data_IF_531694899990
#
_entry.id   IF_531694899990
#
_cell.length_a   1.000
_cell.length_b   1.000
_cell.length_c   1.000
_cell.angle_alpha   90.00
_cell.angle_beta   90.00
_cell.angle_gamma   90.00
#
_symmetry.space_group_name_H-M   'P 1'
#
loop_
_entity.id
_entity.type
_entity.pdbx_description
1 polymer ?
#
# COMPACT_ATOMS: atom_id res chain seq x y z
N UNK A 1 -35.24 -31.02 0.37
CA UNK A 1 -34.15 -30.64 1.11
C UNK A 1 -34.44 -29.17 2.01
N UNK A 2 -33.87 -29.66 3.43
CA UNK A 2 -34.30 -28.58 4.85
C UNK A 2 -33.61 -27.60 4.59
N UNK A 3 -33.73 -25.82 4.86
CA UNK A 3 -32.58 -25.05 4.90
C UNK A 3 -31.65 -25.23 5.51
N UNK A 4 -31.69 -25.85 6.79
CA UNK A 4 -30.63 -26.04 7.94
C UNK A 4 -29.73 -27.26 7.18
N UNK A 5 -29.76 -28.17 6.23
CA UNK A 5 -29.05 -29.05 5.57
C UNK A 5 -28.02 -28.12 3.94
N UNK A 6 -28.58 -26.80 3.96
CA UNK A 6 -28.14 -26.15 3.12
C UNK A 6 -26.91 -25.22 4.10
N UNK A 7 -27.46 -24.55 5.34
CA UNK A 7 -26.55 -24.17 6.28
C UNK A 7 -25.17 -24.62 6.40
N UNK A 8 -25.65 -26.44 6.98
CA UNK A 8 -24.85 -27.16 6.78
C UNK A 8 -23.48 -27.41 6.39
N UNK A 9 -23.89 -27.24 4.71
CA UNK A 9 -22.87 -27.41 3.60
C UNK A 9 -22.55 -26.48 3.29
N UNK A 10 -22.49 -25.26 3.49
CA UNK A 10 -22.23 -24.10 3.34
C UNK A 10 -20.88 -23.92 4.43
N UNK A 11 -21.25 -24.34 5.52
CA UNK A 11 -20.15 -23.68 6.74
C UNK A 11 -19.37 -25.14 7.02
N UNK A 12 -19.26 -26.61 6.38
CA UNK A 12 -18.60 -27.38 6.45
C UNK A 12 -17.43 -27.55 5.24
N UNK A 13 -17.87 -26.21 4.23
CA UNK A 13 -16.41 -25.76 3.13
C UNK A 13 -15.53 -24.77 3.59
N UNK A 14 -15.96 -24.20 4.55
CA UNK A 14 -15.08 -23.78 5.81
C UNK A 14 -14.47 -24.57 7.10
N UNK A 15 -14.15 -25.77 5.78
CA UNK A 15 -12.60 -26.49 7.00
C UNK A 15 -11.40 -26.24 6.59
N UNK A 16 -10.73 -25.08 7.01
CA UNK A 16 -9.31 -24.80 7.49
C UNK A 16 -9.58 -23.62 8.10
N UNK A 17 -8.83 -22.82 8.91
CA UNK A 17 -8.53 -21.69 9.35
C UNK A 17 -8.39 -20.84 7.75
N UNK A 18 -9.35 -19.55 7.34
CA UNK A 18 -8.94 -18.66 6.42
C UNK A 18 -7.92 -18.01 6.79
N UNK A 19 -6.90 -18.45 5.71
CA UNK A 19 -5.49 -17.66 5.45
C UNK A 19 -5.50 -16.59 4.88
N UNK A 20 -5.98 -15.29 5.14
CA UNK A 20 -5.95 -13.86 4.37
C UNK A 20 -5.00 -13.68 3.67
N UNK A 21 -3.73 -13.96 4.25
CA UNK A 21 -2.24 -13.52 3.84
C UNK A 21 -2.13 -14.22 2.11
N UNK A 22 -3.16 -14.82 1.81
CA UNK A 22 -3.28 -15.48 1.05
C UNK A 22 -3.84 -14.77 -0.45
N UNK A 23 -4.83 -13.98 0.63
CA UNK A 23 -5.74 -13.53 -0.69
C UNK A 23 -4.93 -12.69 -1.84
N UNK A 24 -5.22 -12.46 -3.45
CA UNK A 24 -5.06 -11.39 -4.29
C UNK A 24 -5.54 -10.12 -3.77
N UNK A 25 -4.58 -9.30 -3.69
CA UNK A 25 -4.63 -7.85 -3.72
C UNK A 25 -4.97 -7.09 -4.89
N UNK A 26 -5.33 -6.57 -4.97
CA UNK A 26 -5.98 -5.03 -5.94
C UNK A 26 -5.57 -4.14 -5.54
N UNK A 27 -4.03 -4.05 -6.36
CA UNK A 27 -3.52 -2.28 -6.06
C UNK A 27 -4.02 -1.13 -6.95
N UNK A 28 -5.21 -1.81 -8.04
CA UNK A 28 -5.63 -0.76 -9.08
C UNK A 28 -6.23 0.36 -8.29
N UNK A 29 -6.93 0.16 -6.56
CA UNK A 29 -7.77 0.68 -6.40
C UNK A 29 -7.55 0.95 -4.69
N UNK A 30 -6.83 2.38 -4.23
CA UNK A 30 -6.63 3.03 -2.89
C UNK A 30 -7.39 2.22 -1.95
N UNK A 31 -8.62 2.28 -2.38
CA UNK A 31 -9.76 1.95 -1.47
C UNK A 31 -10.50 3.00 -0.30
N UNK A 32 -9.88 3.55 0.40
CA UNK A 32 -9.92 4.75 1.12
C UNK A 32 -10.22 5.93 0.62
N UNK A 33 -12.18 6.53 0.63
CA UNK A 33 -12.08 7.65 -0.20
C UNK A 33 -11.24 8.75 0.24
N UNK A 34 -10.74 8.93 0.78
CA UNK A 34 -9.56 10.19 1.72
C UNK A 34 -8.27 9.79 0.56
N UNK A 35 -7.59 8.28 0.31
CA UNK A 35 -6.64 8.63 -0.28
C UNK A 35 -7.00 8.74 -1.52
N UNK A 36 -7.83 7.91 -2.30
CA UNK A 36 -8.53 8.86 -3.77
C UNK A 36 -8.56 10.33 -3.63
N UNK A 37 -8.86 10.68 -3.10
CA UNK A 37 -8.75 12.50 -3.03
C UNK A 37 -7.35 13.39 -3.22
N UNK A 38 -6.52 12.49 -2.22
CA UNK A 38 -5.39 12.76 -2.13
C UNK A 38 -4.38 12.67 -3.22
N UNK A 39 -4.46 11.30 -4.12
CA UNK A 39 -4.03 11.01 -5.11
C UNK A 39 -4.57 11.52 -6.06
N UNK A 40 -5.99 12.13 -6.59
CA UNK A 40 -5.83 12.84 -7.51
C UNK A 40 -6.16 14.22 -7.59
N UNK A 41 -5.77 14.91 -6.26
CA UNK A 41 -5.18 15.77 -6.31
C UNK A 41 -3.81 16.08 -6.57
N UNK A 42 -2.93 15.15 -6.56
CA UNK A 42 -1.33 15.40 -7.03
C UNK A 42 -1.36 14.70 -8.08
N UNK A 43 -2.18 14.07 -8.70
CA UNK A 43 -2.38 13.87 -10.33
C UNK A 43 -2.86 15.43 -10.84
N UNK A 44 -3.98 15.88 -10.45
CA UNK A 44 -4.64 16.65 -10.96
C UNK A 44 -3.59 18.35 -11.02
N UNK A 45 -2.66 18.67 -10.06
CA UNK A 45 -1.85 19.47 -9.70
C UNK A 45 -0.27 19.07 -10.47
N UNK A 46 -0.10 18.30 -11.14
CA UNK A 46 1.08 17.52 -11.82
C UNK A 46 2.19 17.12 -10.81
N UNK A 47 1.74 17.20 -9.53
CA UNK A 47 2.68 16.65 -8.48
C UNK A 47 3.17 15.57 -8.74
N UNK A 48 2.49 14.50 -9.26
CA UNK A 48 2.51 12.82 -9.81
C UNK A 48 2.27 13.16 -11.63
N UNK A 49 3.03 13.06 -12.15
CA UNK A 49 2.98 12.42 -13.96
C UNK A 49 2.90 11.36 -14.02
N UNK A 50 1.66 11.09 -14.83
CA UNK A 50 1.17 9.83 -15.47
C UNK A 50 1.76 9.70 -16.94
N UNK A 51 2.63 10.35 -17.52
CA UNK A 51 3.92 10.69 -18.34
C UNK A 51 4.69 10.17 -18.20
N UNK A 52 4.99 8.59 -18.57
CA UNK A 52 6.62 7.36 -17.72
C UNK A 52 7.84 8.31 -18.36
N UNK A 53 7.88 9.03 -19.36
CA UNK A 53 8.71 9.83 -19.21
C UNK A 53 9.54 10.64 -18.71
N UNK A 54 8.42 11.02 -17.39
CA UNK A 54 8.96 12.58 -16.61
C UNK A 54 8.71 11.58 -14.73
N UNK A 55 9.69 11.37 -14.56
CA UNK A 55 10.23 10.45 -13.48
C UNK A 55 9.82 11.53 -12.15
N UNK A 56 9.47 10.59 -11.45
CA UNK A 56 9.45 11.82 -10.00
C UNK A 56 9.73 10.53 -8.47
N UNK A 57 9.60 11.40 -7.76
CA UNK A 57 10.03 10.63 -6.19
C UNK A 57 8.78 11.02 -5.46
N UNK A 58 8.42 10.07 -4.58
CA UNK A 58 7.00 10.16 -3.60
C UNK A 58 7.65 9.62 -2.37
N UNK A 59 7.70 10.94 -1.01
CA UNK A 59 7.96 10.30 0.10
C UNK A 59 6.49 10.59 1.27
N UNK A 60 6.31 8.88 1.28
CA UNK A 60 5.17 8.96 2.11
C UNK A 60 5.40 8.28 3.89
N UNK A 61 5.13 9.52 4.52
CA UNK A 61 5.31 9.23 6.49
C UNK A 61 3.98 7.87 6.48
N UNK A 62 4.20 7.18 7.05
CA UNK A 62 3.03 6.02 7.29
C UNK A 62 3.37 5.16 6.09
N UNK A 63 3.75 4.20 6.59
CA UNK A 63 3.17 2.66 5.99
C UNK A 63 1.86 2.54 5.55
N UNK A 64 1.17 2.10 7.26
CA UNK A 64 0.29 1.83 7.66
C UNK A 64 -0.42 0.31 6.66
N UNK A 65 -1.47 -0.09 6.39
CA UNK A 65 -1.87 -1.26 4.97
C UNK A 65 -0.99 -0.96 3.80
N UNK A 66 -0.07 0.47 3.29
CA UNK A 66 0.73 -0.19 1.87
C UNK A 66 -0.42 0.67 0.61
N UNK A 67 -1.33 0.94 1.20
CA UNK A 67 -2.21 1.49 0.13
C UNK A 67 -2.06 2.38 -0.80
N UNK A 68 -1.58 3.22 -0.45
CA UNK A 68 -1.49 4.23 -1.11
C UNK A 68 -0.26 4.30 -1.88
N UNK A 69 0.88 3.78 -1.11
CA UNK A 69 2.64 3.64 -2.12
C UNK A 69 2.36 2.30 -3.30
N UNK A 70 1.20 1.30 -2.56
CA UNK A 70 1.28 -0.22 -3.89
C UNK A 70 0.20 0.70 -5.28
N UNK A 71 -0.55 1.79 -4.32
CA UNK A 71 -1.58 1.71 -5.35
C UNK A 71 -0.52 2.88 -6.71
N UNK A 72 0.38 3.52 -6.21
CA UNK A 72 1.70 4.63 -6.77
C UNK A 72 2.21 3.54 -7.66
N UNK A 73 2.56 2.50 -6.69
CA UNK A 73 4.04 1.61 -7.74
C UNK A 73 2.89 0.84 -8.66
N UNK A 74 1.72 0.64 -8.77
CA UNK A 74 1.11 0.02 -9.59
C UNK A 74 0.60 1.27 -10.81
N UNK A 75 0.08 1.88 -10.35
CA UNK A 75 -0.87 2.64 -11.33
C UNK A 75 0.48 3.72 -12.13
N UNK A 76 2.14 4.12 -11.43
CA UNK A 76 2.80 4.71 -12.24
C UNK A 76 4.22 4.11 -12.28
N UNK A 77 4.92 4.20 -13.64
CA UNK A 77 5.63 3.53 -13.43
C UNK A 77 7.23 3.92 -13.33
N UNK A 78 7.01 5.28 -13.54
CA UNK A 78 8.09 6.23 -12.97
C UNK A 78 8.52 7.09 -11.85
N UNK A 79 6.96 6.60 -11.36
CA UNK A 79 7.79 6.76 -9.79
C UNK A 79 8.33 6.17 -8.93
N UNK A 80 9.03 6.46 -7.92
CA UNK A 80 9.85 5.92 -7.04
C UNK A 80 9.09 6.12 -5.99
N UNK A 81 8.76 5.28 -4.85
CA UNK A 81 8.20 5.35 -3.92
C UNK A 81 9.05 5.13 -2.41
N UNK A 82 9.59 5.91 -1.41
CA UNK A 82 9.50 5.57 -0.24
C UNK A 82 9.38 6.13 0.62
N UNK A 83 8.75 5.10 1.41
CA UNK A 83 8.11 5.12 2.58
C UNK A 83 8.91 4.97 4.06
N UNK A 84 8.49 5.76 5.03
CA UNK A 84 8.76 5.90 6.55
C UNK A 84 7.92 5.68 7.35
N UNK A 85 8.17 4.15 7.89
CA UNK A 85 7.46 3.60 9.01
C UNK A 85 8.20 3.75 10.20
N UNK A 86 7.54 4.27 11.34
CA UNK A 86 8.30 3.65 12.80
C UNK A 86 8.09 3.56 12.51
N UNK A 87 7.62 1.96 12.74
CA UNK A 87 6.85 0.78 13.80
C UNK A 87 7.16 -0.44 12.81
N UNK A 88 8.20 -1.29 12.77
CA UNK A 88 8.67 -2.64 12.13
C UNK A 88 7.42 -4.18 12.49
N UNK A 89 6.87 -3.47 13.13
CA UNK A 89 5.44 -4.52 12.99
C UNK A 89 4.55 -4.14 12.29
N UNK A 90 4.32 -2.80 12.13
CA UNK A 90 3.75 -2.71 10.57
C UNK A 90 4.18 -3.00 9.28
N UNK A 91 5.32 -2.75 9.10
CA UNK A 91 6.27 -3.31 8.26
C UNK A 91 5.22 -4.73 7.61
N UNK A 92 5.52 -5.37 8.88
CA UNK A 92 5.79 -7.02 8.60
C UNK A 92 4.15 -7.11 8.07
N UNK A 93 3.54 -6.47 8.88
CA UNK A 93 1.78 -6.81 9.07
C UNK A 93 1.37 -6.56 6.99
N UNK A 94 2.14 -5.25 6.78
CA UNK A 94 1.92 -5.07 5.52
C UNK A 94 2.05 -5.79 4.21
N UNK A 95 3.48 -6.54 4.35
CA UNK A 95 4.17 -7.33 3.81
C UNK A 95 3.26 -8.62 3.54
N UNK A 96 2.76 -9.09 4.86
CA UNK A 96 2.52 -10.43 5.35
C UNK A 96 0.67 -10.39 4.66
N UNK A 97 -0.20 -9.08 5.14
CA UNK A 97 -1.48 -9.16 4.76
C UNK A 97 -1.96 -7.90 3.14
N UNK A 98 -1.08 -7.29 2.86
CA UNK A 98 -1.46 -6.18 2.44
C UNK A 98 -0.84 -6.35 0.88
N UNK A 99 -0.04 -6.79 0.53
CA UNK A 99 0.89 -7.43 -0.67
C UNK A 99 1.91 -6.03 -0.61
N UNK A 100 2.45 -5.53 0.48
CA UNK A 100 3.42 -4.41 0.36
C UNK A 100 4.94 -5.10 0.32
N UNK A 101 5.27 -4.68 -0.77
CA UNK A 101 6.63 -5.27 -1.52
C UNK A 101 7.95 -4.17 -1.93
N UNK A 102 9.06 -4.69 -1.71
CA UNK A 102 10.15 -3.67 -1.70
C UNK A 102 10.69 -4.04 -2.83
N UNK A 103 11.05 -3.20 -3.59
CA UNK A 103 11.66 -3.43 -5.22
C UNK A 103 12.46 -2.03 -5.51
N UNK A 104 12.90 -2.21 -6.62
CA UNK A 104 14.07 -0.98 -6.88
C UNK A 104 12.86 0.28 -7.04
N UNK A 105 12.00 0.63 -7.10
CA UNK A 105 10.75 1.56 -7.05
C UNK A 105 9.68 2.03 -5.97
N UNK A 106 9.91 0.68 -4.62
CA UNK A 106 9.17 0.56 -3.72
C UNK A 106 10.55 0.70 -2.41
N UNK A 107 10.50 1.13 -1.80
CA UNK A 107 11.29 1.04 -0.51
C UNK A 107 10.64 0.97 1.04
N UNK A 108 10.70 0.68 1.98
CA UNK A 108 10.56 0.79 3.05
C UNK A 108 11.57 1.83 4.06
N UNK A 109 11.98 2.28 4.91
CA UNK A 109 12.73 2.68 5.66
C UNK A 109 11.75 3.01 7.19
N UNK A 110 12.75 2.33 8.40
CA UNK A 110 11.91 2.47 9.31
C UNK A 110 12.70 3.03 10.32
N UNK A 111 12.20 4.34 10.71
CA UNK A 111 12.99 5.38 11.20
C UNK A 111 11.61 6.24 11.27
N UNK A 112 11.62 7.24 12.80
CA UNK A 112 10.74 8.44 12.66
C UNK A 112 10.71 9.25 11.66
N UNK A 113 9.26 9.63 11.19
CA UNK A 113 9.13 10.08 9.44
C UNK A 113 9.68 11.91 9.99
N UNK A 114 9.60 12.58 11.13
CA UNK A 114 10.20 13.63 11.60
C UNK A 114 11.67 13.91 11.60
N UNK A 115 12.59 12.79 12.08
CA UNK A 115 13.89 12.36 12.13
C UNK A 115 14.51 12.68 10.51
N UNK A 116 13.76 11.58 9.71
CA UNK A 116 13.67 11.17 8.20
C UNK A 116 13.95 12.73 7.63
N UNK A 117 12.47 13.36 7.33
CA UNK A 117 12.50 14.83 6.64
C UNK A 117 13.63 15.64 7.13
N UNK A 118 13.64 16.05 8.68
CA UNK A 118 15.21 16.51 9.25
C UNK A 118 16.71 16.06 8.39
N UNK A 119 16.86 15.01 8.40
CA UNK A 119 17.94 14.22 7.56
C UNK A 119 17.82 14.31 6.10
N UNK A 120 17.00 14.72 5.42
CA UNK A 120 16.64 14.50 3.99
C UNK A 120 17.22 16.12 4.01
N UNK A 121 16.56 16.74 4.48
CA UNK A 121 16.58 18.94 4.72
C UNK A 121 18.09 18.94 5.02
N UNK A 122 18.70 18.24 5.46
CA UNK A 122 20.13 18.62 5.82
C UNK A 122 20.92 18.17 4.58
N UNK A 123 20.30 17.26 4.40
CA UNK A 123 21.64 16.87 2.65
C UNK A 123 21.14 17.52 1.54
N UNK A 124 19.84 18.07 1.01
CA UNK A 124 19.61 19.03 0.22
C UNK A 124 18.65 19.10 0.02
#
# INVERSE_FOLDING_TARGET
MKFYEIQSFLFFDIVQPIDTSKWPIDYSDPRPRYLRYILSAAYATGAINMDETIPGDALIIGLGGGSANNYLRHATKNINVTVVEIDPTSVDLAKTYFGFNEDERQRCVVEDGAIYIRKCAERG
#
